data_IF_779496432603
#
_entry.id   IF_779496432603
#
_cell.length_a   1.000
_cell.length_b   1.000
_cell.length_c   1.000
_cell.angle_alpha   90.00
_cell.angle_beta   90.00
_cell.angle_gamma   90.00
#
_symmetry.space_group_name_H-M   'P 1'
#
loop_
_entity.id
_entity.type
_entity.pdbx_description
1 polymer ?
#
# COMPACT_ATOMS: atom_id res chain seq x y z
N UNK A 1 -8.28 -42.79 -12.57
CA UNK A 1 -8.37 -40.88 -12.41
C UNK A 1 -8.02 -41.05 -11.23
N UNK A 2 -6.55 -40.11 -11.75
CA UNK A 2 -5.64 -39.38 -11.24
C UNK A 2 -6.12 -38.31 -10.47
N UNK A 3 -6.38 -37.28 -9.01
CA UNK A 3 -6.52 -35.91 -9.07
C UNK A 3 -4.92 -35.64 -8.99
N UNK A 4 -5.30 -33.96 -9.86
CA UNK A 4 -4.83 -33.03 -9.87
C UNK A 4 -4.06 -32.61 -8.58
N UNK A 5 -3.22 -32.30 -7.86
CA UNK A 5 -2.85 -31.57 -7.03
C UNK A 5 -3.13 -30.36 -6.93
N UNK A 6 -4.15 -29.61 -6.39
CA UNK A 6 -3.73 -28.10 -5.76
C UNK A 6 -3.45 -27.26 -5.88
N UNK A 7 -3.00 -26.76 -6.86
CA UNK A 7 -1.67 -25.17 -6.92
C UNK A 7 -2.28 -24.13 -6.31
N UNK A 8 -2.87 -24.21 -5.04
CA UNK A 8 -3.35 -23.06 -4.15
C UNK A 8 -2.97 -23.39 -2.69
N UNK A 9 -1.70 -24.11 -2.51
CA UNK A 9 -1.17 -23.99 -1.06
C UNK A 9 0.40 -24.12 -1.11
N UNK A 10 0.67 -23.47 -2.45
CA UNK A 10 2.46 -22.82 -3.02
C UNK A 10 2.49 -21.14 -2.00
N UNK A 11 1.53 -20.36 -2.30
CA UNK A 11 2.14 -18.99 -1.88
C UNK A 11 1.95 -18.14 -0.58
N UNK A 12 2.02 -19.05 0.71
CA UNK A 12 2.00 -18.49 1.55
C UNK A 12 3.06 -19.11 2.49
N UNK A 13 3.91 -20.52 2.50
CA UNK A 13 4.58 -20.77 3.22
C UNK A 13 6.60 -20.70 3.32
N UNK A 14 6.24 -19.56 2.46
CA UNK A 14 8.35 -18.99 2.04
C UNK A 14 8.51 -17.65 2.64
N UNK A 15 7.78 -17.77 4.14
CA UNK A 15 8.09 -16.04 4.76
C UNK A 15 9.03 -16.47 5.79
N UNK A 16 9.73 -17.40 6.38
CA UNK A 16 9.97 -17.79 7.82
C UNK A 16 11.30 -18.56 7.83
N UNK A 17 12.56 -17.78 6.89
CA UNK A 17 13.28 -18.09 7.40
C UNK A 17 14.59 -17.12 7.81
N UNK A 18 15.03 -17.35 8.92
CA UNK A 18 16.45 -15.74 9.49
C UNK A 18 17.52 -16.56 8.97
N UNK A 19 17.88 -16.37 7.79
CA UNK A 19 19.59 -16.49 7.27
C UNK A 19 20.27 -15.53 7.56
N UNK A 20 21.03 -15.05 8.36
CA UNK A 20 21.76 -14.58 8.70
C UNK A 20 23.36 -14.64 8.07
N UNK A 21 23.76 -13.88 7.44
CA UNK A 21 24.98 -13.55 6.42
C UNK A 21 25.15 -12.10 6.03
N UNK A 22 26.45 -11.88 5.95
CA UNK A 22 26.48 -10.21 5.89
C UNK A 22 27.21 -10.62 4.32
N UNK A 23 27.30 -9.05 3.85
CA UNK A 23 27.56 -8.70 2.61
C UNK A 23 27.05 -9.23 1.55
N UNK A 24 26.06 -8.43 0.47
CA UNK A 24 26.64 -8.71 -0.85
C UNK A 24 25.32 -7.78 -1.20
N UNK A 25 25.59 -6.81 -2.36
CA UNK A 25 24.62 -5.70 -3.27
C UNK A 25 24.00 -6.87 -3.88
N UNK A 26 22.71 -7.10 -3.26
CA UNK A 26 20.99 -6.98 -3.67
C UNK A 26 20.12 -5.84 -3.97
N UNK A 27 20.16 -5.87 -5.31
CA UNK A 27 19.47 -4.16 -5.53
C UNK A 27 18.09 -4.55 -4.94
N UNK A 28 17.40 -4.01 -4.24
CA UNK A 28 15.90 -4.31 -3.33
C UNK A 28 15.19 -5.01 -4.33
N UNK A 29 14.48 -6.19 -3.95
CA UNK A 29 13.49 -6.42 -4.85
C UNK A 29 12.13 -5.59 -5.31
N UNK A 30 12.21 -5.58 -6.56
CA UNK A 30 10.97 -4.29 -6.65
C UNK A 30 10.35 -4.79 -5.49
N UNK A 31 9.52 -3.74 -4.90
CA UNK A 31 8.52 -3.88 -3.95
C UNK A 31 7.70 -3.64 -5.03
N UNK A 32 6.38 -4.68 -4.60
CA UNK A 32 5.41 -4.69 -5.79
C UNK A 32 4.89 -3.53 -5.97
N UNK A 33 4.72 -3.58 -7.46
CA UNK A 33 4.28 -2.33 -8.02
C UNK A 33 2.69 -1.36 -7.27
N UNK A 34 2.38 -0.44 -6.99
CA UNK A 34 1.35 -0.27 -6.00
C UNK A 34 -0.16 -0.86 -5.99
N UNK A 35 -0.28 -1.13 -7.74
CA UNK A 35 -1.55 -2.14 -7.54
C UNK A 35 -1.75 -3.42 -7.21
N UNK A 36 -0.27 -3.99 -7.14
CA UNK A 36 -0.26 -5.38 -6.93
C UNK A 36 -0.64 -5.53 -5.10
N UNK A 37 -0.30 -4.63 -4.60
CA UNK A 37 -0.76 -5.13 -2.85
C UNK A 37 -2.04 -4.82 -2.62
N UNK A 38 -2.88 -4.06 -2.71
CA UNK A 38 -4.50 -3.92 -2.91
C UNK A 38 -4.99 -5.42 -3.48
N UNK A 39 -4.84 -5.86 -4.75
CA UNK A 39 -5.05 -6.74 -5.76
C UNK A 39 -4.70 -7.84 -5.13
N UNK A 40 -3.41 -8.30 -4.20
CA UNK A 40 -3.31 -9.69 -3.70
C UNK A 40 -4.47 -9.66 -2.66
N UNK A 41 -4.29 -8.86 -1.61
CA UNK A 41 -5.18 -8.59 -0.75
C UNK A 41 -7.09 -8.98 -0.81
N UNK A 42 -7.54 -8.14 -1.86
CA UNK A 42 -8.83 -8.11 -2.21
C UNK A 42 -9.83 -9.28 -2.44
N UNK A 43 -8.71 -10.18 -2.58
CA UNK A 43 -9.70 -11.73 -3.00
C UNK A 43 -9.92 -12.30 -1.78
N UNK A 44 -9.29 -11.90 -0.48
CA UNK A 44 -9.39 -12.75 0.75
C UNK A 44 -11.00 -12.61 1.05
N UNK A 45 -11.47 -13.62 1.35
CA UNK A 45 -13.03 -13.83 2.42
C UNK A 45 -12.90 -13.83 3.97
N UNK A 46 -13.79 -13.76 4.45
CA UNK A 46 -14.55 -13.67 5.96
C UNK A 46 -13.54 -14.71 6.15
N UNK A 47 -13.33 -15.83 5.99
CA UNK A 47 -12.76 -17.07 6.42
C UNK A 47 -11.20 -17.00 6.51
N UNK A 48 -10.61 -16.29 5.75
CA UNK A 48 -9.44 -16.28 5.76
C UNK A 48 -9.11 -14.97 5.83
N UNK A 49 -9.83 -13.81 6.41
CA UNK A 49 -9.66 -12.40 6.79
C UNK A 49 -8.07 -12.42 7.73
N UNK A 50 -7.87 -13.53 8.10
CA UNK A 50 -6.45 -13.36 9.05
C UNK A 50 -5.26 -12.81 8.38
N UNK A 51 -4.92 -13.83 6.68
CA UNK A 51 -3.95 -13.03 6.18
C UNK A 51 -4.12 -11.54 5.81
N UNK A 52 -5.70 -10.90 5.01
CA UNK A 52 -5.93 -9.67 5.18
C UNK A 52 -5.34 -8.74 5.94
N UNK A 53 -5.86 -9.12 6.86
CA UNK A 53 -5.25 -8.14 8.49
C UNK A 53 -3.76 -8.27 8.78
N UNK A 54 -2.82 -9.46 8.34
CA UNK A 54 -1.55 -9.57 7.93
C UNK A 54 -1.11 -8.30 6.83
N UNK A 55 -1.73 -8.17 5.87
CA UNK A 55 -1.26 -7.44 4.86
C UNK A 55 -1.77 -5.77 5.11
N UNK A 56 -2.83 -5.65 5.60
CA UNK A 56 -3.26 -4.11 5.77
C UNK A 56 -2.31 -3.25 6.12
N UNK A 57 -1.21 -3.48 7.19
CA UNK A 57 -0.21 -2.44 7.57
C UNK A 57 0.69 -1.92 6.44
N UNK A 58 0.94 -2.74 5.68
CA UNK A 58 1.94 -2.91 4.41
C UNK A 58 1.57 -1.69 3.26
N UNK A 59 -0.28 -1.88 3.07
CA UNK A 59 -0.28 -0.54 2.52
C UNK A 59 -0.24 0.45 3.31
N UNK A 60 -0.60 0.68 4.51
CA UNK A 60 -0.15 2.09 5.27
C UNK A 60 1.99 2.35 4.93
N UNK A 61 2.33 1.85 5.24
CA UNK A 61 4.08 1.73 4.91
C UNK A 61 4.30 1.89 4.07
N UNK A 62 3.87 1.35 2.82
CA UNK A 62 3.82 1.87 0.81
C UNK A 62 3.84 3.54 0.83
N UNK A 63 2.66 3.73 1.63
CA UNK A 63 2.07 5.35 1.41
C UNK A 63 2.73 5.84 1.97
N UNK A 64 3.69 5.27 3.31
CA UNK A 64 4.56 6.21 4.38
C UNK A 64 6.07 6.56 3.34
N UNK A 65 6.50 5.51 2.83
CA UNK A 65 7.99 5.15 1.84
C UNK A 65 7.27 6.32 0.54
N UNK A 66 6.20 6.58 0.29
CA UNK A 66 5.68 7.43 -0.64
C UNK A 66 6.19 9.14 -0.18
N UNK A 67 5.26 9.08 0.55
CA UNK A 67 4.97 10.81 1.71
C UNK A 67 6.57 10.97 1.91
N UNK A 68 7.39 10.23 2.53
CA UNK A 68 8.99 10.23 2.70
C UNK A 68 9.66 10.73 1.47
N UNK A 69 9.62 10.05 0.45
CA UNK A 69 9.87 10.31 -1.02
C UNK A 69 9.73 11.69 -1.43
N UNK A 70 8.26 11.94 -1.66
CA UNK A 70 8.13 13.17 -1.93
C UNK A 70 8.05 14.19 -0.80
N UNK A 71 8.53 13.85 0.73
CA UNK A 71 9.12 15.34 1.30
C UNK A 71 10.55 15.74 1.22
N UNK A 72 11.35 14.28 0.90
CA UNK A 72 12.55 14.31 0.12
C UNK A 72 12.64 14.99 -0.86
N UNK A 73 12.36 15.19 -1.71
CA UNK A 73 11.58 16.07 -3.63
C UNK A 73 11.50 17.14 -3.07
N UNK A 74 10.86 17.54 -2.20
CA UNK A 74 10.46 19.37 -1.38
C UNK A 74 11.59 19.41 -1.13
N UNK A 75 12.61 19.40 -0.30
CA UNK A 75 14.10 20.01 -0.38
C UNK A 75 14.54 20.45 -1.08
N UNK A 76 14.65 19.81 -2.49
CA UNK A 76 15.76 19.81 -3.81
C UNK A 76 15.03 21.17 -4.44
N UNK A 77 13.38 20.86 -4.05
CA UNK A 77 12.24 22.37 -4.83
C UNK A 77 12.95 23.55 -4.39
N UNK A 78 13.16 24.02 -3.25
CA UNK A 78 13.34 24.53 -2.24
C UNK A 78 14.51 25.64 -2.83
N UNK A 79 15.65 24.98 -3.16
CA UNK A 79 17.20 25.26 -3.49
C UNK A 79 17.02 25.87 -5.34
N UNK A 80 15.96 25.26 -5.54
CA UNK A 80 15.70 25.95 -7.27
C UNK A 80 14.36 26.79 -7.34
N UNK A 81 14.37 27.61 -5.98
CA UNK A 81 13.08 28.48 -6.49
C UNK A 81 11.65 28.24 -7.11
N UNK A 82 11.80 27.17 -7.14
CA UNK A 82 10.19 26.83 -7.64
C UNK A 82 9.18 26.68 -6.56
N UNK A 83 7.81 27.32 -6.99
CA UNK A 83 6.99 27.69 -6.31
C UNK A 83 6.55 26.33 -5.93
N UNK A 84 6.20 26.02 -4.22
CA UNK A 84 5.78 25.09 -3.90
C UNK A 84 4.31 25.08 -3.37
N UNK A 85 3.21 25.70 -3.89
CA UNK A 85 1.89 25.67 -3.44
C UNK A 85 1.37 24.95 -3.80
N UNK A 86 1.11 24.72 -5.36
CA UNK A 86 0.57 23.36 -5.82
C UNK A 86 1.03 21.90 -4.96
N UNK A 87 2.11 21.92 -4.91
CA UNK A 87 2.68 20.63 -4.30
C UNK A 87 2.29 20.75 -2.38
N UNK A 88 2.20 21.89 -1.99
CA UNK A 88 1.64 21.36 -0.89
C UNK A 88 0.05 21.21 -0.46
N UNK A 89 -0.46 21.90 -1.34
CA UNK A 89 -2.05 21.39 -1.77
C UNK A 89 -2.15 19.95 -1.73
N UNK A 90 -1.27 19.15 -3.06
CA UNK A 90 -1.08 18.22 -3.16
C UNK A 90 -1.06 17.15 -2.08
N UNK A 91 -0.21 17.83 -0.98
CA UNK A 91 0.27 17.09 -0.29
C UNK A 91 -0.36 17.01 1.04
N UNK A 92 -1.58 17.94 0.93
CA UNK A 92 -2.51 18.00 2.33
C UNK A 92 -3.57 16.72 1.95
N UNK A 93 -3.97 16.81 0.79
CA UNK A 93 -4.57 15.49 -0.03
C UNK A 93 -4.63 14.55 0.28
N UNK A 94 -2.93 14.22 0.08
CA UNK A 94 -2.54 12.89 0.37
C UNK A 94 -2.52 12.73 1.71
N UNK A 95 -2.16 13.31 2.40
CA UNK A 95 -1.89 12.96 4.11
C UNK A 95 -3.72 12.55 4.50
N UNK A 96 -4.57 13.56 4.16
CA UNK A 96 -6.14 13.05 4.16
C UNK A 96 -6.70 11.70 3.75
N UNK A 97 -6.41 11.45 2.51
CA UNK A 97 -6.49 10.36 1.61
C UNK A 97 -5.80 9.27 2.31
N UNK A 98 -4.67 9.18 2.96
CA UNK A 98 -4.02 8.10 4.25
C UNK A 98 -4.90 7.80 4.91
N UNK A 99 -5.42 9.21 5.72
CA UNK A 99 -5.57 8.92 7.54
C UNK A 99 -7.33 8.35 7.01
N UNK A 100 -7.67 8.32 5.96
CA UNK A 100 -8.68 7.60 5.40
C UNK A 100 -9.05 6.18 5.32
N UNK A 101 -7.67 6.02 4.68
CA UNK A 101 -7.22 4.67 4.49
C UNK A 101 -6.95 3.81 5.74
N UNK A 102 -6.21 4.45 6.49
CA UNK A 102 -6.30 3.73 7.74
C UNK A 102 -7.12 3.50 8.68
N UNK A 103 -8.65 4.31 8.59
CA UNK A 103 -9.65 4.59 9.40
C UNK A 103 -10.74 3.36 8.41
N UNK A 104 -10.78 3.32 7.30
CA UNK A 104 -11.32 2.34 6.34
C UNK A 104 -10.32 1.04 6.79
N UNK A 105 -9.20 0.65 6.88
CA UNK A 105 -8.44 -0.32 7.36
C UNK A 105 -8.87 -1.15 8.55
N UNK A 106 -8.86 0.01 9.73
CA UNK A 106 -9.66 -0.14 10.97
C UNK A 106 -11.39 -1.06 11.46
N UNK A 107 -11.88 -0.13 10.17
CA UNK A 107 -12.87 -0.58 9.96
C UNK A 107 -13.49 -2.21 9.56
N UNK A 108 -12.51 -2.28 8.74
CA UNK A 108 -12.46 -3.92 8.06
C UNK A 108 -11.89 -4.74 9.27
N UNK A 109 -11.20 -4.09 9.71
CA UNK A 109 -10.63 -5.27 11.18
C UNK A 109 -12.14 -5.43 12.08
N UNK A 110 -12.91 -4.42 12.18
CA UNK A 110 -14.00 -4.81 13.09
C UNK A 110 -15.20 -5.12 12.21
N UNK A 111 -15.29 -5.74 11.06
CA UNK A 111 -15.74 -6.35 10.54
C UNK A 111 -16.60 -7.57 11.06
N UNK A 112 -17.71 -8.04 10.73
CA UNK A 112 -18.30 -9.20 10.69
C UNK A 112 -18.80 -9.90 9.23
N UNK A 113 -19.31 -10.73 8.90
CA UNK A 113 -19.31 -11.49 7.78
C UNK A 113 -20.72 -10.94 6.61
N UNK A 114 -21.33 -10.11 7.57
CA UNK A 114 -22.13 -9.41 6.66
C UNK A 114 -21.92 -8.01 6.28
N UNK A 115 -21.00 -7.40 6.38
CA UNK A 115 -20.45 -6.36 6.50
C UNK A 115 -18.79 -6.08 5.61
N UNK A 116 -18.47 -7.46 5.52
CA UNK A 116 -17.15 -7.58 5.33
C UNK A 116 -16.40 -7.26 3.69
N UNK A 117 -17.59 -7.90 3.09
CA UNK A 117 -17.30 -7.74 1.04
C UNK A 117 -17.40 -5.58 1.26
N UNK A 118 -18.51 -5.52 1.91
CA UNK A 118 -18.88 -3.75 1.36
C UNK A 118 -17.57 -2.66 1.96
N UNK A 119 -16.93 -3.61 3.84
CA UNK A 119 -16.06 -2.93 4.35
C UNK A 119 -14.56 -2.80 3.65
N UNK A 120 -14.46 -4.31 2.77
CA UNK A 120 -13.53 -4.16 2.25
C UNK A 120 -13.45 -3.23 0.82
N UNK A 121 -14.45 -3.20 -0.15
CA UNK A 121 -14.73 -2.11 -0.82
C UNK A 121 -14.17 -0.89 -0.42
N UNK A 122 -15.17 -0.40 0.73
CA UNK A 122 -14.07 0.36 1.27
C UNK A 122 -12.95 1.00 1.49
N UNK A 123 -11.90 0.18 2.06
CA UNK A 123 -10.56 0.25 1.84
C UNK A 123 -9.89 0.04 0.43
N UNK A 124 -10.55 -0.45 -0.57
CA UNK A 124 -10.17 -0.45 -2.07
C UNK A 124 -10.26 0.54 -2.59
N UNK A 125 -11.51 1.39 -2.38
CA UNK A 125 -11.72 2.58 -2.77
C UNK A 125 -10.56 3.82 -2.18
N UNK A 126 -10.43 3.89 -0.83
CA UNK A 126 -9.44 4.31 -0.29
C UNK A 126 -8.18 4.41 -0.68
N UNK A 127 -7.75 3.07 -0.67
CA UNK A 127 -6.22 2.84 -1.70
C UNK A 127 -6.36 3.71 -2.82
N UNK A 128 -7.43 3.49 -4.00
CA UNK A 128 -7.11 4.16 -5.41
C UNK A 128 -7.07 5.53 -4.84
N UNK A 129 -7.95 6.28 -3.50
CA UNK A 129 -7.64 7.81 -4.21
C UNK A 129 -6.46 8.06 -3.28
N UNK A 130 -5.97 6.69 -2.48
CA UNK A 130 -4.46 7.39 -1.73
C UNK A 130 -3.14 7.47 -2.88
N UNK A 131 -3.11 6.57 -3.76
CA UNK A 131 -2.52 6.49 -5.05
C UNK A 131 -2.84 7.67 -5.91
N UNK A 132 -3.96 7.62 -6.03
CA UNK A 132 -3.94 9.22 -6.93
C UNK A 132 -3.59 10.61 -6.42
N UNK A 133 -3.77 10.49 -5.24
CA UNK A 133 -3.22 11.69 -5.03
C UNK A 133 -1.90 11.70 -4.42
N UNK A 134 -1.29 10.25 -4.48
CA UNK A 134 0.63 10.45 -4.52
C UNK A 134 0.65 10.69 -6.06
N UNK A 135 0.23 10.34 -6.89
CA UNK A 135 -0.01 10.87 -8.54
C UNK A 135 0.09 12.24 -8.97
N UNK A 136 -0.97 13.11 -8.01
CA UNK A 136 -1.01 14.83 -7.75
C UNK A 136 0.02 15.10 -7.34
N UNK A 137 0.60 14.86 -6.49
CA UNK A 137 1.48 15.62 -5.69
C UNK A 137 3.22 15.26 -6.85
N UNK A 138 3.09 14.01 -7.27
CA UNK A 138 4.44 13.96 -8.77
C UNK A 138 3.80 14.67 -9.89
N UNK A 139 2.49 14.68 -10.10
CA UNK A 139 2.70 16.00 -11.12
C UNK A 139 3.02 17.26 -10.99
N UNK A 140 2.82 17.85 -9.49
CA UNK A 140 3.08 19.27 -9.41
C UNK A 140 4.40 19.52 -8.92
N UNK A 141 5.75 18.33 -9.33
CA UNK A 141 6.49 18.52 -9.41
C UNK A 141 7.46 18.55 -10.18
N UNK A 142 6.82 18.44 -12.10
CA UNK A 142 7.34 18.58 -13.27
C UNK A 142 7.09 19.44 -13.84
N UNK A 143 6.80 20.72 -13.50
CA UNK A 143 6.51 21.90 -14.39
C UNK A 143 8.30 22.69 -14.52
#
# INVERSE_FOLDING_TARGET
MKPTPSALLVCLLSLLTPVLVPGADKPPAPAAAPADLWTALKVCTYDNRAVLYAGLPGLADHVDAQIAALNAKRTTMGAKNISTQAWDFAMQELARSRIHLMSSSDDLINADRENWDQLKDQVGLAWVRTQDACGKVKASTTN
#
